data_IF_397955571666
#
_entry.id   IF_397955571666
#
_cell.length_a   1.000
_cell.length_b   1.000
_cell.length_c   1.000
_cell.angle_alpha   90.00
_cell.angle_beta   90.00
_cell.angle_gamma   90.00
#
_symmetry.space_group_name_H-M   'P 1'
#
loop_
_entity.id
_entity.type
_entity.pdbx_description
1 polymer ?
#
# COMPACT_ATOMS: atom_id res chain seq x y z
N UNK A 1 -21.28 -30.46 0.14
CA UNK A 1 -20.24 -29.10 -0.02
C UNK A 1 -19.39 -29.47 -1.31
N UNK A 2 -19.55 -28.70 -2.55
CA UNK A 2 -18.83 -28.76 -3.81
C UNK A 2 -17.59 -27.67 -3.71
N UNK A 3 -16.44 -28.60 -3.71
CA UNK A 3 -15.65 -27.53 -3.89
C UNK A 3 -14.38 -27.66 -5.11
N UNK A 4 -13.96 -25.98 -5.89
CA UNK A 4 -13.70 -26.31 -7.28
C UNK A 4 -12.96 -24.90 -6.67
N UNK A 5 -11.68 -25.61 -7.53
CA UNK A 5 -10.71 -24.05 -7.70
C UNK A 5 -10.79 -23.77 -9.19
N UNK A 6 -10.32 -22.09 -9.13
CA UNK A 6 -10.48 -22.06 -10.16
C UNK A 6 -9.53 -21.02 -10.51
N UNK A 7 -8.88 -20.37 -11.58
CA UNK A 7 -7.71 -19.52 -12.14
C UNK A 7 -8.38 -18.31 -11.89
N UNK A 8 -8.26 -16.88 -11.22
CA UNK A 8 -8.11 -15.58 -11.28
C UNK A 8 -7.70 -14.60 -12.21
N UNK A 9 -8.93 -15.14 -13.51
CA UNK A 9 -9.17 -14.19 -14.87
C UNK A 9 -10.49 -14.31 -14.92
N UNK A 10 -10.97 -12.96 -14.95
CA UNK A 10 -12.56 -12.67 -16.07
C UNK A 10 -13.18 -13.89 -16.82
N UNK A 11 -12.46 -14.52 -17.31
CA UNK A 11 -12.91 -15.40 -18.66
C UNK A 11 -13.24 -16.90 -17.66
N UNK A 12 -12.65 -17.29 -17.00
CA UNK A 12 -12.77 -18.62 -15.92
C UNK A 12 -13.94 -17.94 -15.12
N UNK A 13 -14.12 -17.33 -14.51
CA UNK A 13 -14.96 -16.44 -12.80
C UNK A 13 -16.34 -16.21 -13.93
N UNK A 14 -16.63 -15.83 -15.03
CA UNK A 14 -17.30 -15.57 -15.91
C UNK A 14 -17.95 -17.09 -15.97
N UNK A 15 -17.43 -17.86 -16.75
CA UNK A 15 -17.43 -19.15 -16.92
C UNK A 15 -18.39 -20.09 -15.68
N UNK A 16 -17.52 -20.08 -14.69
CA UNK A 16 -18.16 -20.45 -13.29
C UNK A 16 -19.54 -19.78 -12.85
N UNK A 17 -19.88 -18.57 -12.54
CA UNK A 17 -20.87 -17.69 -12.06
C UNK A 17 -22.03 -18.25 -13.21
N UNK A 18 -21.52 -18.13 -14.54
CA UNK A 18 -22.43 -19.02 -15.22
C UNK A 18 -23.43 -20.13 -15.37
N UNK A 19 -22.13 -20.78 -15.05
CA UNK A 19 -22.63 -22.35 -14.65
C UNK A 19 -23.30 -22.63 -13.11
N UNK A 20 -23.07 -21.63 -12.16
CA UNK A 20 -23.82 -21.31 -11.15
C UNK A 20 -25.21 -20.80 -11.73
N UNK A 21 -25.27 -19.66 -12.34
CA UNK A 21 -26.59 -19.49 -12.52
C UNK A 21 -27.80 -20.36 -13.45
N UNK A 22 -26.85 -21.69 -13.87
CA UNK A 22 -27.67 -22.49 -14.24
C UNK A 22 -28.24 -23.36 -13.67
N UNK A 23 -27.66 -23.51 -12.45
CA UNK A 23 -28.22 -24.57 -11.51
C UNK A 23 -28.91 -23.79 -9.82
N UNK A 24 -28.88 -22.17 -9.91
CA UNK A 24 -29.35 -21.82 -8.90
C UNK A 24 -30.09 -20.18 -9.19
N UNK A 25 -30.76 -19.73 -8.66
CA UNK A 25 -31.70 -18.56 -9.14
C UNK A 25 -30.47 -17.46 -8.24
N UNK A 26 -30.29 -17.32 -7.22
CA UNK A 26 -29.35 -16.41 -6.53
C UNK A 26 -28.03 -16.74 -5.87
N UNK A 27 -26.68 -16.35 -6.05
CA UNK A 27 -25.57 -16.06 -5.62
C UNK A 27 -25.39 -15.56 -4.96
N UNK A 28 -25.00 -15.75 -3.70
CA UNK A 28 -23.95 -15.34 -2.74
C UNK A 28 -22.87 -15.33 -2.59
N UNK A 29 -21.76 -14.62 -2.51
CA UNK A 29 -20.25 -14.53 -2.58
C UNK A 29 -20.04 -13.77 -1.39
N UNK A 30 -18.96 -14.44 -0.48
CA UNK A 30 -17.85 -13.57 0.13
C UNK A 30 -16.60 -14.16 0.11
N UNK A 31 -15.31 -12.89 0.69
CA UNK A 31 -14.02 -13.12 0.40
C UNK A 31 -13.12 -12.07 1.29
N UNK A 32 -12.34 -12.34 1.90
CA UNK A 32 -11.46 -11.16 2.56
C UNK A 32 -10.68 -10.47 1.45
N UNK A 33 -10.41 -9.12 2.33
CA UNK A 33 -10.12 -7.82 1.55
C UNK A 33 -8.93 -7.77 1.22
N UNK A 34 -8.02 -8.00 0.11
CA UNK A 34 -7.01 -7.92 -0.51
C UNK A 34 -6.72 -6.92 -0.94
N UNK A 35 -5.53 -6.83 -1.68
CA UNK A 35 -4.98 -5.55 -2.74
C UNK A 35 -5.58 -5.57 -3.70
N UNK A 36 -5.95 -7.04 -4.13
CA UNK A 36 -7.07 -7.12 -5.64
C UNK A 36 -8.00 -7.44 -5.78
N UNK A 37 -8.59 -7.09 -4.11
CA UNK A 37 -10.02 -7.56 -3.94
C UNK A 37 -11.03 -6.62 -4.63
N UNK A 38 -10.72 -5.08 -4.53
CA UNK A 38 -11.98 -4.42 -5.55
C UNK A 38 -12.50 -4.30 -6.58
N UNK A 39 -11.26 -4.34 -7.70
CA UNK A 39 -11.43 -4.73 -8.93
C UNK A 39 -12.74 -6.32 -9.07
N UNK A 40 -12.24 -7.27 -8.45
CA UNK A 40 -13.08 -8.81 -8.57
C UNK A 40 -14.31 -8.11 -7.96
N UNK A 41 -14.46 -7.86 -6.25
CA UNK A 41 -16.09 -7.32 -5.86
C UNK A 41 -16.69 -6.45 -7.27
N UNK A 42 -16.49 -5.95 -7.89
CA UNK A 42 -17.25 -4.44 -9.03
C UNK A 42 -17.27 -5.70 -9.86
N UNK A 43 -16.22 -6.85 -10.60
CA UNK A 43 -16.50 -7.49 -11.69
C UNK A 43 -17.87 -8.84 -11.16
N UNK A 44 -17.59 -9.08 -10.13
CA UNK A 44 -18.73 -10.06 -9.26
C UNK A 44 -19.99 -9.21 -9.28
N UNK A 45 -20.14 -8.25 -8.74
CA UNK A 45 -21.28 -7.56 -8.94
C UNK A 45 -21.75 -7.24 -10.12
N UNK A 46 -20.80 -7.12 -11.46
CA UNK A 46 -21.62 -6.34 -12.82
C UNK A 46 -22.35 -7.87 -13.67
N UNK A 47 -21.98 -8.86 -12.88
CA UNK A 47 -21.98 -10.54 -12.85
C UNK A 47 -23.70 -10.59 -11.83
N UNK A 48 -24.11 -9.60 -11.38
CA UNK A 48 -25.54 -9.93 -10.69
C UNK A 48 -25.16 -10.98 -9.38
N UNK A 49 -23.53 -11.09 -9.06
CA UNK A 49 -23.56 -11.51 -7.79
C UNK A 49 -23.97 -10.98 -6.47
N UNK A 50 -24.18 -11.82 -5.69
CA UNK A 50 -24.78 -10.69 -4.30
C UNK A 50 -23.21 -11.19 -3.38
N UNK A 51 -22.21 -10.10 -3.93
CA UNK A 51 -21.23 -10.29 -3.23
C UNK A 51 -20.53 -9.29 -1.54
N UNK A 52 -20.23 -10.30 -0.41
CA UNK A 52 -19.82 -9.20 0.23
C UNK A 52 -18.71 -9.09 0.62
N UNK A 53 -17.85 -7.69 0.92
CA UNK A 53 -16.17 -8.00 0.89
C UNK A 53 -15.47 -8.01 2.89
N UNK A 54 -15.23 -8.99 3.44
CA UNK A 54 -14.82 -8.94 4.70
C UNK A 54 -13.56 -8.23 5.27
N UNK A 55 -13.20 -7.56 5.90
CA UNK A 55 -12.24 -7.50 6.36
C UNK A 55 -11.63 -8.52 7.30
N UNK A 56 -10.01 -8.80 7.18
CA UNK A 56 -9.47 -9.33 7.97
C UNK A 56 -9.33 -9.74 9.32
N UNK A 57 -9.27 -7.78 9.62
CA UNK A 57 -9.90 -8.48 11.74
C UNK A 57 -11.24 -8.90 11.74
N UNK A 58 -12.42 -8.70 10.76
CA UNK A 58 -14.00 -8.78 11.13
C UNK A 58 -13.96 -10.45 11.09
N UNK A 59 -12.91 -11.25 11.03
CA UNK A 59 -13.07 -12.86 10.74
C UNK A 59 -13.06 -13.85 11.85
N UNK A 60 -13.69 -14.32 12.39
CA UNK A 60 -13.69 -14.85 13.59
C UNK A 60 -12.61 -15.63 13.79
N UNK A 61 -11.34 -15.86 14.40
CA UNK A 61 -10.09 -16.61 13.89
C UNK A 61 -9.93 -17.44 15.69
N UNK A 62 -9.86 -19.23 16.13
CA UNK A 62 -9.70 -18.98 17.23
C UNK A 62 -7.91 -19.17 16.71
N UNK A 63 -7.31 -19.10 18.04
CA UNK A 63 -6.29 -19.47 18.53
C UNK A 63 -5.52 -20.64 18.07
N UNK A 64 -6.35 -22.00 18.34
CA UNK A 64 -5.87 -22.73 18.06
C UNK A 64 -6.20 -22.98 15.96
N UNK A 65 -6.65 -22.22 15.50
CA UNK A 65 -6.65 -22.54 14.03
C UNK A 65 -5.14 -22.05 12.96
N UNK A 66 -3.62 -22.68 13.51
CA UNK A 66 -2.54 -22.39 13.01
C UNK A 66 -2.37 -22.85 11.73
N UNK A 67 -3.23 -23.56 10.79
CA UNK A 67 -2.93 -24.16 9.55
C UNK A 67 -4.12 -23.40 8.42
N UNK A 68 -3.41 -22.21 7.98
CA UNK A 68 -4.70 -21.80 6.84
C UNK A 68 -4.38 -22.25 5.65
N UNK A 69 -5.08 -22.43 4.97
CA UNK A 69 -5.29 -22.82 3.23
C UNK A 69 -6.47 -22.27 3.45
N UNK A 70 -6.00 -22.19 1.54
CA UNK A 70 -7.27 -20.94 1.02
C UNK A 70 -8.42 -22.23 1.13
N UNK A 71 -8.23 -23.34 0.78
CA UNK A 71 -9.86 -24.16 1.17
C UNK A 71 -10.38 -24.04 2.77
N UNK A 72 -9.70 -24.38 3.56
CA UNK A 72 -10.54 -24.21 4.83
C UNK A 72 -11.07 -22.73 5.22
N UNK A 73 -10.10 -21.44 4.79
CA UNK A 73 -10.52 -20.21 4.54
C UNK A 73 -11.99 -19.73 3.83
N UNK A 74 -11.74 -20.61 2.32
CA UNK A 74 -13.30 -20.38 2.17
C UNK A 74 -14.10 -20.97 2.69
N UNK A 75 -14.36 -22.58 3.06
CA UNK A 75 -15.63 -23.09 3.69
C UNK A 75 -15.57 -22.53 4.68
N UNK A 76 -14.99 -21.77 5.85
CA UNK A 76 -14.92 -20.69 7.03
C UNK A 76 -15.87 -19.46 6.78
N UNK A 77 -15.36 -19.05 5.55
CA UNK A 77 -16.21 -17.69 5.18
C UNK A 77 -17.38 -18.66 4.85
N UNK A 78 -17.63 -19.11 3.18
CA UNK A 78 -19.06 -19.68 3.59
C UNK A 78 -20.09 -19.92 4.50
N UNK A 79 -19.36 -21.01 5.77
CA UNK A 79 -20.19 -20.93 6.82
C UNK A 79 -20.82 -19.55 7.55
N UNK A 80 -19.99 -18.78 7.82
CA UNK A 80 -20.05 -17.33 8.49
C UNK A 80 -20.83 -16.12 7.62
N UNK A 81 -20.86 -16.61 6.15
CA UNK A 81 -22.07 -15.63 5.57
C UNK A 81 -23.40 -16.91 5.39
N UNK A 82 -23.09 -18.03 5.80
CA UNK A 82 -23.98 -18.67 5.71
C UNK A 82 -25.09 -18.15 7.30
N UNK A 83 -24.63 -18.02 8.19
CA UNK A 83 -24.40 -17.76 9.70
C UNK A 83 -25.09 -16.41 9.83
N UNK A 84 -24.72 -14.93 9.22
CA UNK A 84 -25.05 -13.63 8.76
C UNK A 84 -24.04 -13.33 9.86
N UNK A 85 -23.01 -13.76 10.45
CA UNK A 85 -21.57 -13.46 11.34
C UNK A 85 -20.85 -12.63 10.78
N UNK A 86 -20.83 -12.33 9.14
CA UNK A 86 -20.08 -11.47 8.38
C UNK A 86 -20.50 -10.17 8.05
N UNK A 87 -19.83 -9.10 8.54
CA UNK A 87 -20.17 -7.90 8.52
C UNK A 87 -19.55 -7.56 6.90
N UNK A 88 -20.15 -7.05 6.32
CA UNK A 88 -19.39 -6.50 4.62
C UNK A 88 -18.45 -4.90 4.67
N UNK A 89 -17.72 -4.87 4.41
CA UNK A 89 -16.85 -3.58 4.48
C UNK A 89 -17.54 -2.64 3.21
N UNK A 90 -17.13 -1.27 3.77
CA UNK A 90 -17.48 -0.04 2.53
C UNK A 90 -16.37 -0.47 1.53
N UNK A 91 -16.87 -0.78 0.20
CA UNK A 91 -15.89 -0.77 -0.97
C UNK A 91 -15.86 0.74 -1.57
N UNK A 92 -14.58 1.25 -1.60
CA UNK A 92 -14.55 2.70 -2.13
C UNK A 92 -14.72 2.39 -2.97
N UNK A 93 -15.28 3.69 -4.25
CA UNK A 93 -15.41 4.41 -5.54
C UNK A 93 -14.07 4.24 -6.58
N UNK A 94 -13.92 3.91 -7.40
CA UNK A 94 -12.67 4.34 -8.29
C UNK A 94 -11.99 5.43 -8.05
N UNK A 95 -12.87 6.62 -7.63
CA UNK A 95 -12.76 8.22 -7.82
C UNK A 95 -11.88 8.27 -6.23
N UNK A 96 -12.53 7.42 -5.28
CA UNK A 96 -11.84 7.48 -3.89
C UNK A 96 -10.86 7.01 -3.93
N UNK A 97 -10.18 5.84 -4.73
CA UNK A 97 -8.98 4.62 -4.44
C UNK A 97 -8.40 5.90 -5.51
N UNK A 98 -8.52 6.33 -6.30
CA UNK A 98 -7.64 7.30 -7.03
C UNK A 98 -7.08 8.23 -6.16
N UNK A 99 -8.12 9.31 -5.38
CA UNK A 99 -7.59 9.78 -4.61
C UNK A 99 -6.91 9.96 -3.43
N UNK A 100 -6.85 7.99 -2.65
CA UNK A 100 -6.12 7.64 -1.85
C UNK A 100 -4.88 7.46 -2.21
N UNK A 101 -4.93 6.99 -3.54
CA UNK A 101 -3.25 6.50 -4.16
C UNK A 101 -2.57 7.57 -4.09
N UNK A 102 -3.63 8.41 -5.02
CA UNK A 102 -2.76 9.98 -4.96
C UNK A 102 -1.65 10.43 -3.34
N UNK A 103 -2.92 10.45 -2.44
CA UNK A 103 -2.93 10.57 -1.32
C UNK A 103 -1.28 10.17 -0.54
N UNK A 104 -1.13 8.46 -0.77
CA UNK A 104 -0.24 7.67 -0.75
C UNK A 104 1.10 7.83 -1.39
N UNK A 105 1.15 8.22 -2.33
CA UNK A 105 2.12 8.53 -3.43
C UNK A 105 2.64 9.99 -2.65
N UNK A 106 1.90 11.40 -1.92
CA UNK A 106 2.35 12.12 -1.60
C UNK A 106 3.22 11.86 0.15
N UNK A 107 2.69 10.80 0.71
CA UNK A 107 2.97 10.63 2.03
C UNK A 107 4.42 9.79 1.57
N UNK A 108 4.41 9.33 0.35
CA UNK A 108 5.68 8.00 0.25
C UNK A 108 6.72 9.27 -0.29
N UNK A 109 6.30 10.66 -1.23
CA UNK A 109 7.22 11.15 -1.41
C UNK A 109 7.92 12.15 -0.19
N UNK A 110 7.12 12.04 0.95
CA UNK A 110 7.45 12.59 2.29
C UNK A 110 8.60 11.60 3.00
N UNK A 111 7.99 10.67 3.17
CA UNK A 111 9.39 9.57 3.78
C UNK A 111 10.65 9.34 2.86
N UNK A 112 10.57 9.21 1.57
CA UNK A 112 11.70 9.21 0.82
C UNK A 112 12.88 10.50 1.35
N UNK A 113 11.95 11.92 0.87
CA UNK A 113 13.17 12.90 1.75
C UNK A 113 13.57 12.49 2.93
N UNK A 114 13.24 12.02 4.16
CA UNK A 114 13.42 12.23 5.37
C UNK A 114 14.45 10.67 5.04
N UNK A 115 14.09 10.01 4.58
CA UNK A 115 15.43 8.87 4.54
C UNK A 115 16.63 9.61 3.62
N UNK A 116 16.35 9.94 2.50
CA UNK A 116 17.22 10.40 1.35
C UNK A 116 18.48 11.76 2.67
N UNK A 117 17.90 12.49 3.50
CA UNK A 117 18.62 13.45 4.54
C UNK A 117 19.34 12.61 5.72
N UNK A 118 18.47 11.73 6.13
CA UNK A 118 19.16 10.46 6.87
C UNK A 118 20.54 10.25 6.68
N UNK A 119 20.34 9.45 4.81
CA UNK A 119 21.62 8.59 4.35
C UNK A 119 22.87 9.70 4.47
N UNK A 120 22.56 10.72 3.69
CA UNK A 120 23.53 11.92 3.72
C UNK A 120 23.51 12.33 5.32
N UNK A 121 23.22 12.67 6.20
CA UNK A 121 23.61 12.39 7.37
C UNK A 121 24.54 11.99 8.00
N UNK A 122 24.16 10.21 7.86
CA UNK A 122 24.99 9.24 7.99
C UNK A 122 26.72 8.79 7.47
N UNK A 123 26.22 9.15 6.00
CA UNK A 123 27.49 9.38 4.81
C UNK A 123 28.33 10.44 5.59
N UNK A 124 28.04 11.44 5.93
CA UNK A 124 29.03 12.79 6.79
C UNK A 124 29.59 12.29 8.06
N UNK A 125 28.33 11.45 9.07
CA UNK A 125 28.89 11.37 10.10
C UNK A 125 30.14 10.35 10.19
N UNK A 126 30.29 9.08 9.03
CA UNK A 126 31.21 8.41 9.11
C UNK A 126 32.69 8.88 8.55
N UNK A 127 32.20 9.94 7.98
CA UNK A 127 33.22 10.93 7.79
C UNK A 127 34.05 11.90 8.63
N UNK A 128 33.35 11.72 9.90
CA UNK A 128 33.56 12.75 10.96
C UNK A 128 33.12 14.06 11.10
N UNK A 129 32.56 13.98 9.48
CA UNK A 129 31.98 15.54 9.43
C UNK A 129 30.70 15.99 10.26
N UNK A 130 30.50 16.90 10.93
CA UNK A 130 29.64 17.48 11.70
C UNK A 130 29.12 18.78 11.81
N UNK A 131 27.69 19.23 11.25
CA UNK A 131 27.16 19.93 11.61
C UNK A 131 27.29 20.86 12.98
N UNK A 132 27.98 21.77 13.34
CA UNK A 132 27.73 22.45 14.79
C UNK A 132 26.49 23.18 15.54
N UNK A 133 25.50 23.38 14.73
CA UNK A 133 23.95 23.70 15.15
C UNK A 133 23.21 23.40 15.54
N UNK A 134 21.95 23.68 16.21
CA UNK A 134 20.48 22.57 16.62
C UNK A 134 19.85 22.42 15.67
N UNK A 135 19.92 23.32 14.11
CA UNK A 135 18.75 22.72 13.77
C UNK A 135 19.09 22.53 12.01
N UNK A 136 18.70 21.59 11.43
CA UNK A 136 19.20 20.96 10.54
C UNK A 136 17.96 21.05 9.39
N UNK A 137 18.31 21.48 8.19
CA UNK A 137 17.57 21.38 6.85
C UNK A 137 16.94 22.93 6.82
N UNK A 138 17.78 24.02 7.43
CA UNK A 138 17.52 25.20 7.13
C UNK A 138 18.26 26.12 6.32
N UNK A 139 18.27 27.42 5.59
CA UNK A 139 19.30 27.83 4.74
C UNK A 139 20.82 28.04 5.17
N UNK A 140 20.84 27.96 6.55
CA UNK A 140 22.34 27.84 7.16
C UNK A 140 23.00 26.49 6.79
N UNK A 141 22.10 25.44 7.24
CA UNK A 141 22.63 23.91 6.65
C UNK A 141 23.06 23.66 5.26
N UNK A 142 21.81 23.95 4.24
CA UNK A 142 22.51 24.67 2.93
C UNK A 142 23.74 24.85 2.66
N UNK A 143 23.55 26.31 2.78
CA UNK A 143 25.00 27.17 3.04
C UNK A 143 26.01 26.12 3.41
N UNK A 144 26.04 25.46 4.90
CA UNK A 144 27.22 24.75 4.68
C UNK A 144 27.35 23.54 4.15
N UNK A 145 26.09 23.01 3.57
CA UNK A 145 26.57 21.10 3.00
C UNK A 145 27.19 21.75 1.09
N UNK A 146 26.80 23.22 0.99
CA UNK A 146 27.51 23.46 -0.55
C UNK A 146 28.91 23.97 -0.61
N UNK A 147 29.58 24.16 0.81
CA UNK A 147 30.60 24.72 1.39
C UNK A 147 31.36 23.16 1.30
N UNK A 148 31.00 22.01 1.71
CA UNK A 148 31.76 20.70 1.46
C UNK A 148 32.40 20.23 0.86
N UNK A 149 33.58 20.30 0.20
CA UNK A 149 34.38 19.95 -0.41
C UNK A 149 35.24 18.55 -0.11
N UNK A 150 35.45 17.69 -0.92
CA UNK A 150 36.30 16.15 -0.40
C UNK A 150 37.37 16.35 -1.32
N UNK A 151 38.54 16.37 -0.72
CA UNK A 151 39.80 15.99 -1.91
C UNK A 151 39.74 14.70 -2.81
N UNK A 152 38.83 13.28 -2.03
CA UNK A 152 38.89 12.08 -3.11
C UNK A 152 37.48 12.44 -3.78
N UNK A 153 37.87 12.14 -5.09
CA UNK A 153 36.85 12.45 -6.25
C UNK A 153 35.69 11.61 -6.19
N UNK A 154 35.69 9.94 -5.52
CA UNK A 154 34.81 9.29 -5.33
C UNK A 154 33.95 9.32 -4.16
N UNK A 155 34.33 10.07 -3.11
CA UNK A 155 33.69 10.55 -2.24
C UNK A 155 33.05 11.81 -2.32
N UNK A 156 33.39 12.85 -3.22
CA UNK A 156 32.94 14.06 -3.70
C UNK A 156 31.77 13.75 -4.38
N UNK A 157 31.71 12.95 -5.37
CA UNK A 157 30.66 11.91 -6.13
C UNK A 157 29.94 11.46 -5.24
N UNK A 158 30.25 10.30 -4.00
CA UNK A 158 29.28 9.88 -3.07
C UNK A 158 28.13 10.96 -2.57
N UNK A 159 28.78 11.79 -2.35
CA UNK A 159 28.41 13.21 -1.42
C UNK A 159 27.63 13.98 -2.42
N UNK A 160 28.01 14.38 -3.81
CA UNK A 160 26.85 14.71 -4.68
C UNK A 160 25.60 14.34 -5.29
N UNK A 161 26.15 12.89 -5.23
CA UNK A 161 24.68 11.33 -4.94
C UNK A 161 23.79 11.94 -4.03
N UNK A 162 24.15 11.50 -3.19
CA UNK A 162 23.05 11.74 -1.59
C UNK A 162 22.77 13.37 -1.31
N UNK A 163 23.16 14.27 -1.79
CA UNK A 163 22.94 15.78 -1.91
C UNK A 163 21.41 16.07 -3.02
N UNK A 164 21.80 15.62 -4.24
CA UNK A 164 21.04 15.87 -5.56
C UNK A 164 19.64 15.05 -5.04
N UNK A 165 19.63 13.74 -4.56
CA UNK A 165 18.68 12.73 -4.08
C UNK A 165 17.59 13.87 -3.23
N UNK A 166 18.37 14.32 -2.21
CA UNK A 166 18.04 15.39 -1.18
C UNK A 166 17.16 16.52 -1.95
N UNK A 167 18.17 16.64 -2.73
CA UNK A 167 17.62 18.56 -3.09
C UNK A 167 16.76 18.15 -4.63
N UNK A 168 16.27 16.58 -5.37
CA UNK A 168 15.35 16.79 -6.53
C UNK A 168 14.02 16.24 -5.89
N UNK A 169 14.10 15.64 -4.23
CA UNK A 169 12.68 15.12 -3.63
C UNK A 169 12.08 16.51 -2.91
N UNK A 170 13.19 17.49 -2.77
CA UNK A 170 12.77 18.57 -2.23
C UNK A 170 11.75 19.97 -3.62
N UNK A 171 12.43 19.74 -4.42
CA UNK A 171 11.94 20.36 -5.60
C UNK A 171 10.58 19.43 -5.73
N UNK A 172 10.06 18.20 -5.71
CA UNK A 172 8.74 17.69 -6.17
C UNK A 172 8.01 18.22 -5.20
N UNK A 173 8.45 17.77 -3.79
CA UNK A 173 7.30 18.60 -2.80
C UNK A 173 7.11 19.54 -2.83
N UNK A 174 7.33 20.70 -3.17
CA UNK A 174 7.42 22.12 -3.59
C UNK A 174 6.64 21.97 -4.52
N UNK A 175 6.86 21.55 -5.20
CA UNK A 175 5.55 21.33 -7.13
C UNK A 175 4.41 20.86 -6.37
N UNK A 176 4.26 20.15 -5.36
CA UNK A 176 3.11 19.45 -5.34
C UNK A 176 1.95 20.32 -4.20
N UNK A 177 2.69 21.18 -3.79
CA UNK A 177 2.04 22.36 -2.86
C UNK A 177 2.21 21.70 -1.58
N UNK A 178 2.55 20.96 -1.11
CA UNK A 178 2.77 20.18 0.05
C UNK A 178 3.47 21.69 1.00
N UNK A 179 2.30 21.82 2.12
CA UNK A 179 2.33 22.67 3.26
C UNK A 179 3.32 21.61 4.23
N UNK A 180 4.41 21.84 5.01
CA UNK A 180 5.01 20.95 5.82
C UNK A 180 3.81 21.33 6.84
N UNK A 181 2.63 20.67 7.09
CA UNK A 181 2.35 20.13 7.82
C UNK A 181 3.07 19.58 9.66
N UNK A 182 3.03 20.70 10.42
CA UNK A 182 3.86 20.22 11.63
C UNK A 182 2.55 18.99 11.95
N UNK A 183 3.90 17.69 12.22
CA UNK A 183 3.20 16.65 13.59
C UNK A 183 2.77 17.71 14.86
#
# INVERSE_FOLDING_TARGET
>A
MKEQQIKHNEVQIKKFIKKLKTEWNEIHCCYEAGVTGYPLYRYLKSLGVNCILVAPGKIPRQSTDKIKTDKRDAIKLARLMRSGELESIHVPSEEDEAVRDYLRSRDSLRLDLGRNRQRLMKFLLRKDIKYSTTKYWTVSHYKWLNNLHFNNEILQETFNDYYSRVRVQEEKFKSDGIKRYKR
#
